data_IF_260186661336
#
_entry.id   IF_260186661336
#
_cell.length_a   1.000
_cell.length_b   1.000
_cell.length_c   1.000
_cell.angle_alpha   90.00
_cell.angle_beta   90.00
_cell.angle_gamma   90.00
#
_symmetry.space_group_name_H-M   'P 1'
#
loop_
_entity.id
_entity.type
_entity.pdbx_description
1 polymer ?
#
# COMPACT_ATOMS: atom_id res chain seq x y z
N UNK A 1 1.56 1.59 18.83
CA UNK A 1 0.81 2.24 17.48
C UNK A 1 0.15 1.25 16.60
N UNK A 2 -0.16 2.40 15.74
CA UNK A 2 -1.69 1.18 14.68
C UNK A 2 -1.01 1.38 13.24
N UNK A 3 -1.24 0.35 13.09
CA UNK A 3 -0.49 -0.62 11.52
C UNK A 3 -1.24 0.67 10.15
N UNK A 4 -2.25 1.63 10.73
CA UNK A 4 -2.42 2.71 9.64
C UNK A 4 -1.40 3.75 10.27
N UNK A 5 -1.16 4.13 11.03
CA UNK A 5 -0.05 5.38 11.33
C UNK A 5 1.06 4.67 11.21
N UNK A 6 1.54 3.61 11.19
CA UNK A 6 3.13 2.88 10.82
C UNK A 6 2.68 3.32 8.89
N UNK A 7 2.02 3.06 8.32
CA UNK A 7 1.65 2.98 6.65
C UNK A 7 1.64 4.47 6.78
N UNK A 8 1.10 5.02 7.01
CA UNK A 8 0.67 6.79 6.80
C UNK A 8 2.31 7.28 6.84
N UNK A 9 2.68 6.96 8.10
CA UNK A 9 4.53 8.11 8.60
C UNK A 9 5.75 7.03 7.53
N UNK A 10 5.87 5.67 7.25
CA UNK A 10 6.60 4.89 6.60
C UNK A 10 6.46 4.85 5.32
N UNK A 11 5.39 4.87 4.31
CA UNK A 11 4.85 5.20 3.27
C UNK A 11 5.10 6.32 2.44
N UNK A 12 6.57 6.72 1.38
CA UNK A 12 6.49 7.42 0.75
C UNK A 12 5.06 8.13 -0.36
N UNK A 13 4.54 8.93 -0.91
CA UNK A 13 3.47 9.75 -1.20
C UNK A 13 2.97 8.86 -2.76
N UNK A 14 4.36 8.62 -3.30
CA UNK A 14 3.84 7.82 -4.39
C UNK A 14 5.32 6.62 -3.91
N UNK A 15 4.09 5.43 -4.17
CA UNK A 15 4.88 4.23 -3.40
C UNK A 15 4.73 3.12 -4.35
N UNK A 16 5.70 1.72 -4.39
CA UNK A 16 5.72 0.45 -5.52
C UNK A 16 4.41 -0.42 -3.84
N UNK A 17 4.16 -1.61 -4.82
CA UNK A 17 3.60 -2.51 -3.74
C UNK A 17 4.42 -3.36 -2.98
N UNK A 18 5.54 -3.34 -2.73
CA UNK A 18 6.58 -4.16 -2.48
C UNK A 18 7.32 -3.23 -1.15
N UNK A 19 7.21 -2.02 -1.45
CA UNK A 19 7.63 -1.24 -0.28
C UNK A 19 6.38 -1.22 0.97
N UNK A 20 5.18 -1.51 0.50
CA UNK A 20 3.83 -1.59 1.15
C UNK A 20 4.20 -3.08 1.46
N UNK A 21 4.61 -3.68 1.06
CA UNK A 21 4.30 -5.31 1.70
C UNK A 21 5.72 -5.05 2.41
N UNK A 22 7.07 -4.29 2.13
CA UNK A 22 7.83 -4.66 3.60
C UNK A 22 7.42 -3.39 4.92
N UNK A 23 6.77 -2.57 4.94
CA UNK A 23 6.27 -1.99 5.69
C UNK A 23 5.40 -3.11 6.65
N UNK A 24 4.46 -3.85 6.05
CA UNK A 24 3.51 -4.31 6.29
C UNK A 24 4.47 -6.29 7.18
N UNK A 25 5.45 -5.99 6.69
CA UNK A 25 6.41 -7.48 6.93
C UNK A 25 5.89 -8.39 6.40
N UNK A 26 5.35 -8.59 5.35
CA UNK A 26 4.60 -9.65 4.14
C UNK A 26 5.97 -10.48 3.14
N UNK A 27 5.18 -11.13 3.29
CA UNK A 27 6.79 -12.34 2.35
C UNK A 27 6.39 -11.98 0.64
N UNK A 28 7.45 -12.47 0.23
CA UNK A 28 7.40 -11.72 -1.30
C UNK A 28 5.61 -12.61 -2.32
N UNK A 29 5.34 -13.71 -1.67
CA UNK A 29 4.46 -14.84 -2.10
C UNK A 29 2.89 -13.96 -1.62
N UNK A 30 2.88 -13.05 -1.26
CA UNK A 30 1.83 -12.43 -0.62
C UNK A 30 1.07 -11.34 -1.21
N UNK A 31 2.19 -10.84 -2.36
CA UNK A 31 1.96 -9.76 -2.88
C UNK A 31 0.07 -9.84 -3.63
N UNK A 32 -0.32 -11.41 -4.14
CA UNK A 32 -1.66 -11.13 -4.04
C UNK A 32 -2.80 -10.34 -3.28
N UNK A 33 -2.39 -10.78 -1.79
CA UNK A 33 -2.66 -10.51 -0.73
C UNK A 33 -2.75 -8.67 -0.87
N UNK A 34 -1.35 -8.63 -0.55
CA UNK A 34 -1.47 -7.16 -0.59
C UNK A 34 -1.85 -6.42 -1.89
N UNK A 35 -2.27 -6.77 -2.83
CA UNK A 35 -3.37 -6.37 -4.22
C UNK A 35 -4.27 -5.92 -3.89
N UNK A 36 -5.04 -6.98 -2.85
CA UNK A 36 -5.98 -7.17 -2.40
C UNK A 36 -6.58 -5.86 -1.44
N UNK A 37 -5.61 -5.72 -0.76
CA UNK A 37 -5.79 -4.94 0.11
C UNK A 37 -5.54 -3.21 -0.34
N UNK A 38 -4.49 -2.71 -1.47
CA UNK A 38 -4.32 -1.90 -1.97
C UNK A 38 -5.68 -1.75 -2.60
N UNK A 39 -6.58 -2.68 -3.38
CA UNK A 39 -7.34 -2.71 -4.33
C UNK A 39 -8.76 -2.08 -3.10
N UNK A 40 -8.61 -2.26 -2.16
CA UNK A 40 -9.66 -2.04 -1.13
C UNK A 40 -8.91 -0.27 -0.92
N UNK A 41 -8.05 -0.29 -0.29
CA UNK A 41 -7.66 1.28 -0.31
C UNK A 41 -8.02 2.20 -1.52
N UNK A 42 -7.97 2.22 -2.80
CA UNK A 42 -8.11 2.19 -3.55
C UNK A 42 -9.91 2.07 -3.74
N UNK A 43 -10.38 1.30 -3.51
CA UNK A 43 -12.29 1.64 -3.27
C UNK A 43 -12.57 2.81 -2.73
N UNK A 44 -11.70 2.63 -1.48
CA UNK A 44 -12.19 3.74 0.02
C UNK A 44 -11.54 4.72 -0.59
N UNK A 45 -10.23 5.15 -1.43
CA UNK A 45 -10.51 6.74 -1.82
C UNK A 45 -8.91 7.21 -1.25
N UNK A 46 -8.55 6.20 -0.26
CA UNK A 46 -7.23 6.10 0.01
C UNK A 46 -5.82 6.55 -0.89
N UNK A 47 -5.99 5.62 -1.62
CA UNK A 47 -4.74 6.09 -2.80
C UNK A 47 -5.10 5.88 -4.18
N UNK A 48 -4.58 6.18 -5.26
CA UNK A 48 -4.40 6.43 -6.37
C UNK A 48 -3.52 5.25 -6.79
N UNK A 49 -4.41 4.07 -7.94
CA UNK A 49 -3.44 3.63 -8.73
C UNK A 49 -2.81 4.19 -9.81
N UNK A 50 -1.46 4.17 -10.38
CA UNK A 50 -0.88 5.02 -11.29
C UNK A 50 -0.05 3.79 -12.43
N UNK A 51 -0.10 2.97 -11.60
CA UNK A 51 0.62 1.58 -12.31
C UNK A 51 0.29 0.25 -12.23
N UNK A 52 1.04 -1.02 -12.87
CA UNK A 52 0.67 -2.23 -12.13
C UNK A 52 1.27 -2.76 -11.07
N UNK A 53 2.28 -1.89 -10.60
CA UNK A 53 2.85 -1.76 -9.04
C UNK A 53 3.26 -0.49 -8.68
N UNK A 54 2.70 0.61 -9.06
CA UNK A 54 2.96 1.85 -8.63
C UNK A 54 0.96 2.87 -7.52
N UNK A 55 1.33 3.00 -6.94
CA UNK A 55 0.07 4.01 -6.27
C UNK A 55 0.72 5.20 -5.60
N UNK A 56 -0.61 6.33 -5.68
CA UNK A 56 -0.34 7.78 -4.98
C UNK A 56 -1.19 7.64 -3.79
N UNK A 57 -0.63 7.99 -2.48
CA UNK A 57 -1.80 8.38 -1.95
C UNK A 57 -2.27 10.12 -1.75
N UNK A 58 -3.70 10.02 -1.20
CA UNK A 58 -4.68 10.74 -1.96
C UNK A 58 -4.92 11.60 -0.70
N UNK A 59 -4.70 11.15 0.64
CA UNK A 59 -4.52 11.66 2.29
C UNK A 59 -3.43 11.21 2.70
#
# INVERSE_FOLDING_TARGET
>A
MGLYTLIEQLLPNNFSIYQFMAILDMEKDDAREARNILKQFYKRGYINRISKNMYTKIK
#
